data_IF_164477393795
#
_entry.id   IF_164477393795
#
_cell.length_a   1.000
_cell.length_b   1.000
_cell.length_c   1.000
_cell.angle_alpha   90.00
_cell.angle_beta   90.00
_cell.angle_gamma   90.00
#
_symmetry.space_group_name_H-M   'P 1'
#
loop_
_entity.id
_entity.type
_entity.pdbx_description
1 polymer ?
#
# COMPACT_ATOMS: atom_id res chain seq x y z
N UNK A 1 -6.62 19.76 -4.17
CA UNK A 1 -7.27 20.29 -5.55
C UNK A 1 -7.86 18.59 -5.31
N UNK A 2 -7.91 18.32 -6.71
CA UNK A 2 -8.29 16.74 -7.27
C UNK A 2 -7.55 15.71 -7.23
N UNK A 3 -5.97 16.32 -7.25
CA UNK A 3 -4.62 15.34 -7.33
C UNK A 3 -3.68 15.68 -6.15
N UNK A 4 -3.94 16.67 -5.29
CA UNK A 4 -3.25 17.31 -3.61
C UNK A 4 -3.92 16.48 -2.42
N UNK A 5 -3.20 16.04 -1.72
CA UNK A 5 -3.51 16.34 -0.44
C UNK A 5 -2.74 17.44 0.57
N UNK A 6 -3.39 17.82 1.47
CA UNK A 6 -2.42 18.29 2.69
C UNK A 6 -1.99 16.85 3.83
N UNK A 7 -0.88 16.91 4.00
CA UNK A 7 -0.17 16.13 4.61
C UNK A 7 1.28 16.43 5.91
N UNK A 8 1.50 15.73 6.69
CA UNK A 8 2.34 16.26 7.49
C UNK A 8 3.39 15.44 6.78
N UNK A 9 4.64 16.38 6.91
CA UNK A 9 6.05 16.34 6.58
C UNK A 9 6.91 15.49 7.54
N UNK A 10 7.47 13.81 7.28
CA UNK A 10 8.22 13.45 8.00
C UNK A 10 9.15 12.60 7.01
N UNK A 11 10.38 11.89 8.16
CA UNK A 11 11.20 11.65 7.61
C UNK A 11 10.85 10.21 7.01
N UNK A 12 11.13 10.17 5.92
CA UNK A 12 10.56 8.22 5.71
C UNK A 12 12.30 7.52 5.97
N UNK A 13 11.48 6.26 6.78
CA UNK A 13 11.83 5.38 6.48
C UNK A 13 12.72 4.63 5.92
N UNK A 14 13.68 4.06 5.09
CA UNK A 14 13.80 3.70 4.16
C UNK A 14 13.25 2.24 3.50
N UNK A 15 12.40 2.20 4.14
CA UNK A 15 11.83 0.27 4.09
C UNK A 15 10.82 0.04 3.67
N UNK A 16 10.07 -0.05 3.01
CA UNK A 16 8.67 -0.65 2.56
C UNK A 16 7.87 -2.09 3.45
N UNK A 17 7.13 -1.62 4.20
CA UNK A 17 6.51 -2.84 4.75
C UNK A 17 5.11 -3.36 3.82
N UNK A 18 5.35 -4.61 3.62
CA UNK A 18 4.44 -4.96 2.89
C UNK A 18 3.87 -6.24 3.89
N UNK A 19 2.53 -6.42 3.88
CA UNK A 19 1.31 -6.96 4.32
C UNK A 19 0.43 -7.83 3.24
N UNK A 20 0.35 -9.39 3.55
CA UNK A 20 -0.10 -10.17 2.50
C UNK A 20 -1.28 -11.46 3.51
N UNK A 21 -2.06 -11.58 2.63
CA UNK A 21 -3.28 -12.20 3.02
C UNK A 21 -3.33 -13.13 2.46
N UNK A 22 -2.71 -13.24 1.09
CA UNK A 22 -3.00 -14.03 -0.13
C UNK A 22 -1.69 -14.30 -0.36
N UNK A 23 -1.42 -15.29 -1.21
CA UNK A 23 -0.05 -15.25 -1.91
C UNK A 23 -0.47 -14.57 -3.37
N UNK A 24 0.76 -13.52 -3.75
CA UNK A 24 0.39 -13.15 -4.83
C UNK A 24 1.56 -12.47 -4.97
N UNK A 25 2.60 -11.70 -6.66
CA UNK A 25 3.43 -11.36 -6.79
C UNK A 25 4.79 -12.24 -6.37
N UNK A 26 5.48 -11.50 -5.79
CA UNK A 26 6.99 -11.75 -5.75
C UNK A 26 6.57 -12.99 -4.85
N UNK A 27 6.03 -13.24 -3.69
CA UNK A 27 6.28 -14.05 -2.30
C UNK A 27 5.45 -15.59 -3.32
N UNK A 28 4.83 -15.61 -4.19
CA UNK A 28 4.29 -16.54 -5.29
C UNK A 28 5.40 -17.12 -5.80
N UNK A 29 6.29 -16.33 -6.69
CA UNK A 29 7.35 -16.71 -7.70
C UNK A 29 8.42 -16.94 -6.83
N UNK A 30 8.58 -16.37 -5.56
CA UNK A 30 10.15 -16.76 -4.91
C UNK A 30 9.55 -18.25 -4.05
N UNK A 31 8.59 -18.65 -3.53
CA UNK A 31 8.31 -19.87 -2.95
C UNK A 31 7.88 -20.59 -3.58
N UNK A 32 7.71 -20.54 -4.92
CA UNK A 32 6.62 -21.39 -5.63
C UNK A 32 5.00 -21.82 -5.05
N UNK A 33 4.40 -21.10 -4.26
CA UNK A 33 3.54 -20.73 -3.96
C UNK A 33 2.40 -20.59 -4.73
N UNK A 34 1.23 -21.21 -5.28
CA UNK A 34 0.19 -20.81 -6.46
C UNK A 34 -0.54 -19.13 -6.22
N UNK A 35 0.00 -18.80 -7.25
CA UNK A 35 -1.02 -17.02 -6.72
C UNK A 35 -3.03 -17.47 -6.70
N UNK A 36 -3.16 -16.84 -5.08
CA UNK A 36 -4.28 -16.58 -5.24
C UNK A 36 -4.65 -17.69 -3.82
N UNK A 37 -3.10 -18.53 -2.76
CA UNK A 37 -3.35 -19.68 -2.35
C UNK A 37 -3.80 -18.67 -0.63
N UNK A 38 -4.64 -18.64 -0.18
CA UNK A 38 -4.78 -18.25 1.17
C UNK A 38 -4.06 -18.01 2.50
N UNK A 39 -3.04 -17.22 3.14
CA UNK A 39 -2.36 -17.67 3.88
C UNK A 39 -2.74 -17.89 5.56
N UNK A 40 -2.21 -19.02 6.14
CA UNK A 40 -2.77 -18.99 7.47
C UNK A 40 -3.16 -17.79 8.41
N UNK A 41 -2.04 -17.21 8.18
CA UNK A 41 -2.00 -15.87 8.86
C UNK A 41 -1.30 -14.81 8.18
N UNK A 42 -1.80 -13.43 8.10
CA UNK A 42 -1.32 -12.40 7.25
C UNK A 42 0.33 -12.57 7.57
N UNK A 43 0.68 -12.25 6.92
CA UNK A 43 2.93 -11.99 6.58
C UNK A 43 2.79 -10.48 6.42
N UNK A 44 3.94 -10.15 7.35
CA UNK A 44 4.73 -8.47 7.26
C UNK A 44 6.05 -9.18 6.48
N UNK A 45 6.39 -8.11 5.58
CA UNK A 45 7.64 -8.45 5.02
C UNK A 45 8.18 -6.80 4.67
N UNK A 46 9.98 -6.96 4.70
CA UNK A 46 10.21 -5.39 4.71
C UNK A 46 11.43 -5.29 3.86
N UNK A 47 11.09 -4.70 2.54
CA UNK A 47 11.64 -4.39 1.68
C UNK A 47 12.77 -2.92 1.59
N UNK A 48 14.07 -3.15 1.13
CA UNK A 48 15.02 -1.64 1.14
C UNK A 48 14.17 -0.67 0.30
N UNK A 49 13.88 0.43 0.22
CA UNK A 49 13.53 1.06 -0.90
C UNK A 49 14.40 1.73 -1.56
N UNK A 50 14.54 1.06 -2.64
CA UNK A 50 15.74 1.81 -3.27
C UNK A 50 15.58 1.34 -5.26
N UNK A 51 14.97 2.18 -5.79
CA UNK A 51 14.59 1.59 -7.30
C UNK A 51 15.83 1.18 -7.95
N UNK A 52 16.66 1.94 -8.00
CA UNK A 52 18.00 1.20 -8.49
C UNK A 52 18.58 -0.43 -8.33
N UNK A 53 18.11 -0.98 -7.23
CA UNK A 53 18.27 -2.47 -6.73
C UNK A 53 16.85 -2.79 -6.86
N UNK A 54 15.34 -2.39 -7.19
CA UNK A 54 14.25 -3.36 -7.28
C UNK A 54 13.95 -3.38 -6.12
N UNK A 55 14.03 -2.71 -4.90
CA UNK A 55 13.32 -2.80 -3.73
C UNK A 55 13.64 -4.20 -3.18
N UNK A 56 15.09 -4.42 -2.80
CA UNK A 56 15.15 -5.77 -2.70
C UNK A 56 14.55 -6.51 -0.51
N UNK A 57 13.75 -7.41 -0.72
CA UNK A 57 13.38 -8.36 0.49
C UNK A 57 14.59 -8.29 1.68
N UNK A 58 14.77 -7.63 2.60
CA UNK A 58 15.43 -7.78 3.94
C UNK A 58 14.54 -8.45 5.43
N UNK A 59 15.86 -8.57 5.86
CA UNK A 59 15.23 -9.35 6.97
C UNK A 59 15.37 -7.76 8.39
N UNK A 60 14.63 -8.00 9.42
CA UNK A 60 14.93 -7.41 10.54
C UNK A 60 15.90 -6.97 11.10
N UNK A 61 17.28 -8.03 10.87
CA UNK A 61 18.54 -8.10 11.07
C UNK A 61 18.85 -6.82 10.23
N UNK A 62 18.94 -6.85 8.90
CA UNK A 62 19.55 -5.67 7.90
C UNK A 62 19.17 -4.71 7.99
N UNK A 63 17.66 -4.09 8.45
CA UNK A 63 17.00 -3.11 8.91
C UNK A 63 17.39 -2.63 10.31
N UNK A 64 17.88 -3.07 11.59
CA UNK A 64 18.05 -3.01 12.40
C UNK A 64 20.15 -2.88 12.27
N UNK A 65 21.03 -3.51 11.32
CA UNK A 65 22.04 -3.76 11.66
C UNK A 65 22.67 -2.51 10.45
N UNK A 66 21.98 -1.63 9.92
CA UNK A 66 22.19 -1.05 9.10
C UNK A 66 21.69 0.78 9.32
N UNK A 67 21.04 0.69 10.48
CA UNK A 67 20.54 1.44 11.15
C UNK A 67 18.99 2.43 10.64
N UNK A 68 18.19 1.15 9.37
CA UNK A 68 17.29 2.60 8.99
C UNK A 68 16.47 2.41 9.87
N UNK A 69 15.94 1.32 10.72
CA UNK A 69 15.11 1.56 11.74
C UNK A 69 15.65 1.11 13.26
N UNK A 70 14.96 1.74 14.19
CA UNK A 70 15.30 0.97 15.76
C UNK A 70 14.55 -0.28 16.19
N UNK A 71 14.65 -1.19 16.88
CA UNK A 71 13.74 -2.36 17.55
C UNK A 71 12.86 -1.49 17.27
N UNK A 72 12.60 -0.45 18.40
CA UNK A 72 11.19 -0.01 18.62
C UNK A 72 9.99 0.16 17.33
N UNK A 73 10.86 1.21 16.36
CA UNK A 73 10.16 1.46 15.51
C UNK A 73 9.68 0.10 14.79
N UNK A 74 10.58 -1.00 14.60
CA UNK A 74 10.31 -1.79 13.81
C UNK A 74 9.10 -2.59 14.46
N UNK A 75 8.97 -2.59 15.71
CA UNK A 75 8.00 -3.21 16.83
C UNK A 75 6.44 -2.11 16.14
N UNK A 76 6.85 -0.68 16.59
CA UNK A 76 5.68 -0.17 15.63
C UNK A 76 5.22 0.06 14.48
N UNK A 77 5.89 -0.42 13.49
CA UNK A 77 5.71 -0.73 12.42
C UNK A 77 4.67 -1.71 11.95
N UNK A 78 5.52 -2.96 12.61
CA UNK A 78 4.56 -4.00 12.14
C UNK A 78 3.51 -4.26 12.87
N UNK A 79 2.63 -3.12 14.03
CA UNK A 79 1.97 -3.01 15.19
C UNK A 79 0.97 -2.66 14.14
N UNK A 80 1.54 -1.28 13.81
CA UNK A 80 0.58 -0.68 12.54
C UNK A 80 0.24 -1.33 11.38
N UNK A 81 0.86 -1.96 11.09
CA UNK A 81 0.62 -2.29 9.61
C UNK A 81 -0.06 -3.79 9.70
N UNK A 82 -0.09 -4.11 11.00
CA UNK A 82 -1.24 -5.24 10.92
C UNK A 82 -2.46 -4.83 11.59
N UNK A 83 -2.47 -3.36 12.00
CA UNK A 83 -3.64 -2.91 12.41
C UNK A 83 -4.50 -2.22 11.07
N UNK A 84 -3.72 -1.95 10.33
CA UNK A 84 -3.91 -1.02 8.89
C UNK A 84 -4.69 -2.23 8.15
N UNK A 85 -3.79 -3.51 8.04
CA UNK A 85 -4.66 -4.43 7.84
C UNK A 85 -6.09 -4.70 7.90
N UNK A 86 -6.31 -4.91 9.21
CA UNK A 86 -7.52 -5.49 9.83
C UNK A 86 -8.77 -4.32 9.49
N UNK A 87 -7.98 -2.93 9.64
CA UNK A 87 -8.97 -1.97 8.94
C UNK A 87 -9.55 -2.10 7.61
N UNK A 88 -8.45 -2.36 6.79
CA UNK A 88 -8.63 -2.60 5.13
C UNK A 88 -9.48 -3.74 4.70
N UNK A 89 -8.67 -4.61 5.18
CA UNK A 89 -9.51 -5.89 5.06
C UNK A 89 -10.76 -5.93 5.22
N UNK A 90 -11.46 -5.25 6.66
CA UNK A 90 -12.90 -5.19 6.79
C UNK A 90 -13.45 -4.16 5.92
N UNK A 91 -12.64 -3.04 5.32
CA UNK A 91 -13.20 -2.12 4.47
C UNK A 91 -13.26 -2.74 3.26
N UNK A 92 -12.46 -3.27 2.53
CA UNK A 92 -12.46 -3.40 1.22
C UNK A 92 -13.81 -4.96 1.25
N UNK A 93 -13.72 -6.16 2.19
CA UNK A 93 -14.60 -7.21 2.31
C UNK A 93 -15.89 -6.58 2.05
N UNK A 94 -16.15 -5.21 2.57
CA UNK A 94 -18.05 -4.81 2.94
C UNK A 94 -17.90 -4.57 1.58
N UNK A 95 -17.25 -3.91 0.52
CA UNK A 95 -17.57 -3.81 -0.42
C UNK A 95 -17.42 -4.96 -1.27
N UNK A 96 -16.85 -6.02 -1.12
CA UNK A 96 -17.02 -7.03 -1.80
C UNK A 96 -15.77 -7.44 -3.07
N UNK A 97 -14.38 -6.39 -2.22
CA UNK A 97 -13.51 -6.81 -2.50
C UNK A 97 -12.34 -7.18 -1.45
N UNK A 98 -11.80 -8.16 -2.07
CA UNK A 98 -10.18 -9.14 -1.59
C UNK A 98 -9.25 -8.22 -1.08
N UNK A 99 -8.72 -7.71 -0.44
CA UNK A 99 -7.54 -7.36 -0.15
C UNK A 99 -6.57 -8.59 -0.21
N UNK A 100 -5.78 -8.86 -0.69
CA UNK A 100 -4.83 -9.69 -1.30
C UNK A 100 -3.41 -9.76 -0.65
N UNK A 101 -3.13 -8.32 -0.95
CA UNK A 101 -1.61 -7.51 -0.37
C UNK A 101 -1.80 -6.31 -0.31
N UNK A 102 -0.86 -5.36 0.64
CA UNK A 102 -0.60 -3.94 -0.06
C UNK A 102 0.56 -3.63 0.67
N UNK A 103 1.26 -2.43 0.32
CA UNK A 103 2.32 -1.84 0.61
C UNK A 103 2.29 -0.87 1.17
N UNK A 104 2.68 -0.29 2.37
CA UNK A 104 3.04 0.98 2.88
C UNK A 104 4.29 1.22 3.27
N UNK A 105 4.47 2.64 3.95
CA UNK A 105 5.52 3.26 3.72
C UNK A 105 5.45 4.41 5.64
N UNK A 106 6.65 4.07 6.14
CA UNK A 106 6.09 4.59 7.43
C UNK A 106 7.19 5.82 7.59
N UNK A 107 7.00 6.59 8.52
CA UNK A 107 7.86 8.16 8.65
C UNK A 107 8.04 8.18 10.36
N UNK A 108 9.15 9.21 10.82
CA UNK A 108 9.66 9.79 11.51
C UNK A 108 8.60 11.17 11.78
N UNK A 109 7.73 11.44 12.76
CA UNK A 109 7.22 12.24 12.44
C UNK A 109 7.73 13.20 13.71
N UNK A 110 8.94 14.08 14.06
CA UNK A 110 10.00 14.71 14.90
C UNK A 110 8.35 16.05 15.48
N UNK A 111 8.51 15.87 16.70
CA UNK A 111 7.69 17.12 17.27
C UNK A 111 9.04 17.81 19.07
N UNK A 112 8.82 18.82 19.19
CA UNK A 112 9.74 19.45 20.15
C UNK A 112 10.34 18.16 21.58
N UNK A 113 9.13 17.37 21.48
CA UNK A 113 9.20 16.44 22.96
C UNK A 113 9.53 15.00 22.74
N UNK A 114 8.88 14.69 21.13
CA UNK A 114 9.13 13.13 20.82
C UNK A 114 9.56 13.12 19.48
N UNK A 115 9.46 11.73 19.27
CA UNK A 115 9.59 10.99 17.55
C UNK A 115 8.81 9.91 17.59
N UNK A 116 7.74 10.05 16.49
CA UNK A 116 6.23 9.06 16.32
C UNK A 116 6.65 9.06 15.02
N UNK A 117 6.59 7.34 15.10
CA UNK A 117 6.62 6.58 14.02
C UNK A 117 5.10 6.47 13.16
N UNK A 118 4.70 7.29 11.91
CA UNK A 118 3.71 7.54 11.76
C UNK A 118 3.75 6.79 9.97
N UNK A 119 1.97 6.00 9.39
CA UNK A 119 1.90 6.00 8.35
C UNK A 119 2.19 6.79 7.76
N UNK A 120 2.94 7.08 6.40
CA UNK A 120 3.11 7.86 5.25
C UNK A 120 2.68 7.31 3.68
N UNK A 121 3.43 7.90 2.73
CA UNK A 121 2.63 7.96 1.33
C UNK A 121 1.42 7.40 0.95
N UNK A 122 0.80 6.55 0.40
CA UNK A 122 -0.65 6.25 -0.24
C UNK A 122 -0.67 4.87 0.49
N UNK A 123 -2.34 5.06 0.00
CA UNK A 123 -3.22 3.58 -0.19
C UNK A 123 -3.80 3.89 -1.06
N UNK A 124 -3.86 2.84 -2.04
CA UNK A 124 -4.45 3.21 -3.61
C UNK A 124 -4.65 1.84 -4.23
N UNK A 125 -4.87 1.76 -5.32
CA UNK A 125 -4.66 0.73 -6.00
C UNK A 125 -3.15 0.12 -6.91
N UNK A 126 -2.71 1.08 -6.40
CA UNK A 126 -1.21 1.39 -7.16
C UNK A 126 -0.38 0.09 -5.51
N UNK A 127 -0.81 0.92 -4.63
CA UNK A 127 -0.10 -0.07 -3.54
C UNK A 127 -0.43 -1.33 -3.35
N UNK A 128 -2.09 -1.47 -3.36
CA UNK A 128 -2.95 -2.65 -2.94
C UNK A 128 -2.89 -3.70 -3.94
N UNK A 129 -2.76 -4.58 -3.64
CA UNK A 129 -3.46 -5.53 -4.97
C UNK A 129 -4.77 -5.88 -4.22
N UNK A 130 -5.99 -5.87 -5.30
CA UNK A 130 -7.47 -5.52 -4.84
C UNK A 130 -8.07 -6.45 -5.75
N UNK A 131 -8.64 -7.92 -5.35
CA UNK A 131 -9.70 -8.77 -6.64
C UNK A 131 -10.59 -8.63 -6.04
N UNK A 132 -12.03 -8.70 -7.17
CA UNK A 132 -12.97 -8.34 -7.44
C UNK A 132 -13.45 -10.00 -6.21
N UNK A 133 -14.27 -10.61 -4.90
CA UNK A 133 -14.80 -11.74 -4.71
C UNK A 133 -14.89 -12.58 -4.97
N UNK A 134 -16.27 -12.23 -6.06
CA UNK A 134 -17.05 -13.08 -6.74
C UNK A 134 -15.83 -13.72 -8.07
N UNK A 135 -15.34 -12.44 -8.93
CA UNK A 135 -14.73 -13.09 -10.23
C UNK A 135 -13.52 -13.26 -10.26
N UNK A 136 -12.64 -12.74 -9.11
CA UNK A 136 -11.24 -12.73 -8.92
C UNK A 136 -10.39 -11.76 -9.81
N UNK A 137 -11.53 -10.47 -10.34
CA UNK A 137 -10.90 -10.03 -11.32
C UNK A 137 -10.18 -8.82 -10.84
N UNK A 138 -9.24 -8.50 -11.18
CA UNK A 138 -7.67 -7.81 -10.53
C UNK A 138 -8.34 -6.36 -11.01
N UNK A 139 -8.73 -5.23 -9.99
CA UNK A 139 -9.10 -4.18 -9.62
C UNK A 139 -8.05 -3.16 -9.43
N UNK A 140 -6.64 -3.78 -9.23
CA UNK A 140 -5.24 -3.09 -8.94
C UNK A 140 -4.28 -2.56 -10.20
N UNK A 141 -2.69 -2.29 -10.10
CA UNK A 141 -1.66 -1.83 -10.57
C UNK A 141 -1.67 -2.87 -11.77
N UNK A 142 -1.53 -4.45 -11.12
CA UNK A 142 -1.28 -5.66 -11.94
C UNK A 142 -2.20 -5.44 -13.33
N UNK A 143 -3.49 -4.86 -13.58
CA UNK A 143 -4.00 -4.58 -14.88
C UNK A 143 -2.84 -4.17 -15.80
N UNK A 144 -1.89 -3.02 -15.25
CA UNK A 144 -1.44 -2.68 -15.90
C UNK A 144 0.21 -3.37 -16.15
N UNK A 145 0.54 -4.09 -15.61
CA UNK A 145 2.02 -4.63 -15.19
C UNK A 145 1.52 -6.19 -15.51
N UNK A 146 0.67 -6.60 -16.23
CA UNK A 146 0.08 -8.14 -17.24
C UNK A 146 -0.66 -7.29 -18.26
N UNK A 147 -0.42 -6.29 -18.68
CA UNK A 147 -1.25 -5.46 -20.16
C UNK A 147 -2.87 -6.12 -20.21
N UNK A 148 -3.69 -6.35 -18.81
CA UNK A 148 -4.93 -6.93 -19.04
C UNK A 148 -6.17 -5.80 -19.60
N UNK A 149 -5.51 -4.57 -19.74
CA UNK A 149 -6.20 -3.74 -20.25
C UNK A 149 -7.09 -3.00 -19.42
N UNK A 150 -7.90 -2.22 -19.32
CA UNK A 150 -9.06 -1.37 -18.13
C UNK A 150 -8.74 -1.03 -17.23
N UNK A 151 -7.54 -0.87 -16.96
CA UNK A 151 -7.07 -0.58 -15.95
C UNK A 151 -7.23 1.14 -14.79
N UNK A 152 -7.77 2.23 -15.45
CA UNK A 152 -8.71 3.41 -14.83
C UNK A 152 -10.27 2.68 -14.72
N UNK A 153 -10.40 1.88 -15.26
CA UNK A 153 -12.12 1.43 -15.14
C UNK A 153 -12.21 0.56 -13.95
N UNK A 154 -11.02 -0.03 -13.39
CA UNK A 154 -10.59 -0.90 -12.35
C UNK A 154 -10.60 0.37 -11.35
N UNK A 155 -9.66 1.26 -11.25
CA UNK A 155 -9.78 1.89 -10.11
C UNK A 155 -11.02 2.71 -9.76
N UNK A 156 -11.59 3.41 -10.84
CA UNK A 156 -13.16 3.71 -10.95
C UNK A 156 -13.94 3.12 -10.10
N UNK A 157 -13.70 1.69 -10.38
CA UNK A 157 -14.80 0.69 -9.60
C UNK A 157 -14.46 0.59 -8.34
N UNK A 158 -13.31 0.47 -7.70
CA UNK A 158 -12.70 0.66 -6.17
C UNK A 158 -13.16 1.83 -6.40
N UNK A 159 -12.99 2.88 -6.46
CA UNK A 159 -13.73 4.35 -5.76
C UNK A 159 -15.63 4.65 -5.65
N UNK A 160 -15.93 3.97 -6.89
CA UNK A 160 -17.51 3.40 -6.78
C UNK A 160 -18.18 3.09 -5.63
N UNK A 161 -17.17 1.37 -5.36
CA UNK A 161 -17.43 0.60 -4.40
C UNK A 161 -17.20 1.18 -2.90
N UNK A 162 -15.96 1.86 -3.09
CA UNK A 162 -15.86 2.85 -1.98
C UNK A 162 -17.12 3.91 -1.41
N UNK A 163 -17.83 4.58 -2.35
CA UNK A 163 -18.62 5.49 -2.52
C UNK A 163 -17.86 6.74 -2.28
N UNK A 164 -15.99 6.95 -3.48
CA UNK A 164 -16.01 8.23 -3.15
C UNK A 164 -15.55 9.06 -4.64
N UNK A 165 -16.24 7.89 -5.43
CA UNK A 165 -16.44 8.87 -6.76
C UNK A 165 -17.60 10.22 -6.37
N UNK A 166 -17.11 11.49 -7.03
CA UNK A 166 -17.95 12.67 -6.56
C UNK A 166 -18.85 12.12 -7.64
N UNK A 167 -20.66 12.73 -7.52
CA UNK A 167 -21.70 12.23 -8.01
C UNK A 167 -21.52 13.05 -9.19
N UNK A 168 -21.00 14.49 -9.25
CA UNK A 168 -20.72 14.79 -10.30
C UNK A 168 -19.35 14.66 -10.99
N UNK A 169 -19.26 13.89 -12.33
CA UNK A 169 -18.09 13.65 -12.86
C UNK A 169 -16.94 14.74 -12.79
N UNK A 170 -15.56 14.63 -13.34
CA UNK A 170 -14.97 15.52 -13.22
C UNK A 170 -14.74 17.00 -13.01
N UNK A 171 -15.23 17.99 -12.61
CA UNK A 171 -15.34 18.93 -12.49
C UNK A 171 -13.91 19.67 -13.45
N UNK A 172 -14.19 19.98 -14.28
CA UNK A 172 -12.88 20.92 -14.69
C UNK A 172 -11.79 21.89 -13.73
N UNK A 173 -12.05 21.78 -12.98
CA UNK A 173 -10.93 22.50 -11.96
C UNK A 173 -10.08 23.19 -12.60
N UNK A 174 -10.17 24.09 -13.80
CA UNK A 174 -8.98 25.06 -14.24
C UNK A 174 -8.01 24.88 -12.99
N UNK A 175 -6.77 24.48 -12.82
CA UNK A 175 -5.67 24.67 -11.95
C UNK A 175 -5.40 25.89 -11.92
N UNK A 176 -4.86 26.36 -10.65
CA UNK A 176 -4.32 27.84 -10.81
C UNK A 176 -3.19 28.36 -11.81
N UNK A 177 -3.95 29.56 -12.20
CA UNK A 177 -3.05 30.22 -13.72
C UNK A 177 -1.25 29.98 -12.39
N UNK A 178 -0.51 29.47 -13.05
CA UNK A 178 0.72 29.85 -12.36
C UNK A 178 1.41 31.06 -12.76
N UNK A 179 1.08 31.48 -11.44
CA UNK A 179 2.03 33.01 -11.66
C UNK A 179 3.25 32.73 -11.88
N UNK A 180 3.61 33.82 -12.92
CA UNK A 180 4.94 33.65 -13.57
C UNK A 180 5.86 34.28 -12.36
#
# INVERSE_FOLDING_TARGET
NMREQLIREVEIIPVEVIVRNVAAGSISKRLGIPEGTPLPRSIVEFCYKSDDLGDPLVSEEHVTAFGWATPPEIDDMMSLALRINDILYGLFSGVGIRLVDFKIEFGRLYSEEDVRTVLADEISPDSCRLWDIRSNKKLDKDRFRRDLGGGAEAYQEVARRLGILPESGPPDMKGPEAMQ
#
